data_IF_620376400089
#
_entry.id   IF_620376400089
#
_cell.length_a   1.000
_cell.length_b   1.000
_cell.length_c   1.000
_cell.angle_alpha   90.00
_cell.angle_beta   90.00
_cell.angle_gamma   90.00
#
_symmetry.space_group_name_H-M   'P 1'
#
loop_
_entity.id
_entity.type
_entity.pdbx_description
1 polymer ?
#
# COMPACT_ATOMS: atom_id res chain seq x y z
N UNK A 1 -0.37 -21.61 0.19
CA UNK A 1 -1.58 -21.15 0.50
C UNK A 1 -1.29 -19.59 1.11
N UNK A 2 -0.79 -18.69 1.06
CA UNK A 2 -0.71 -17.69 1.88
C UNK A 2 -0.93 -16.32 0.83
N UNK A 3 -2.23 -16.36 0.45
CA UNK A 3 -2.49 -14.87 -0.55
C UNK A 3 -3.61 -14.08 0.04
N UNK A 4 -3.86 -14.40 1.27
CA UNK A 4 -4.97 -13.42 2.02
C UNK A 4 -4.20 -12.08 2.55
N UNK A 5 -3.09 -12.03 2.93
CA UNK A 5 -2.70 -10.73 3.01
C UNK A 5 -2.96 -9.90 1.95
N UNK A 6 -1.93 -10.32 1.37
CA UNK A 6 -2.32 -9.19 -0.13
C UNK A 6 -3.78 -8.83 -0.97
N UNK A 7 -4.37 -9.88 -0.39
CA UNK A 7 -5.97 -9.61 -1.10
C UNK A 7 -6.92 -8.71 -0.16
N UNK A 8 -6.77 -8.80 0.76
CA UNK A 8 -7.37 -8.31 1.83
C UNK A 8 -6.99 -6.46 1.84
N UNK A 9 -6.07 -6.12 1.68
CA UNK A 9 -5.64 -4.63 0.35
C UNK A 9 -5.93 -4.42 -0.65
N UNK A 10 -6.16 -5.23 -1.23
CA UNK A 10 -6.51 -5.09 -2.32
C UNK A 10 -7.72 -4.87 -2.83
N UNK A 11 -8.85 -5.79 -1.46
CA UNK A 11 -10.31 -5.72 -1.57
C UNK A 11 -11.03 -4.22 -1.38
N UNK A 12 -10.13 -3.61 -0.33
CA UNK A 12 -10.57 -2.26 0.38
C UNK A 12 -9.90 -1.50 -0.71
N UNK A 13 -8.97 -1.80 -1.65
CA UNK A 13 -8.23 -0.58 -2.18
C UNK A 13 -9.22 -0.39 -3.62
N UNK A 14 -9.63 -1.64 -3.54
CA UNK A 14 -10.68 -1.75 -5.40
C UNK A 14 -11.84 -0.73 -4.71
N UNK A 15 -12.88 -1.41 -3.43
CA UNK A 15 -13.40 -0.53 -3.00
C UNK A 15 -13.59 1.43 -2.84
N UNK A 16 -12.40 1.54 -2.73
CA UNK A 16 -12.31 2.67 -2.63
C UNK A 16 -11.56 3.15 -3.68
N UNK A 17 -11.13 2.87 -4.75
CA UNK A 17 -11.00 3.03 -6.02
C UNK A 17 -12.66 3.74 -6.99
N UNK A 18 -13.24 2.52 -7.09
CA UNK A 18 -14.70 2.41 -7.10
C UNK A 18 -15.25 3.97 -6.59
N UNK A 19 -15.41 4.32 -5.30
CA UNK A 19 -15.70 5.41 -4.56
C UNK A 19 -15.16 6.37 -5.01
N UNK A 20 -13.81 6.54 -5.33
CA UNK A 20 -13.33 7.46 -6.27
C UNK A 20 -13.47 8.24 -7.26
N UNK A 21 -13.49 7.05 -8.36
CA UNK A 21 -14.28 6.99 -9.48
C UNK A 21 -15.10 7.65 -9.34
N UNK A 22 -16.76 7.20 -8.55
CA UNK A 22 -18.04 7.37 -7.90
C UNK A 22 -18.54 9.34 -8.05
N UNK A 23 -17.60 9.84 -7.11
CA UNK A 23 -16.77 10.94 -6.26
C UNK A 23 -15.80 11.82 -7.43
N UNK A 24 -16.04 11.34 -8.60
CA UNK A 24 -15.52 12.19 -9.73
C UNK A 24 -13.81 12.22 -9.47
N UNK A 25 -12.69 11.82 -8.31
CA UNK A 25 -11.67 11.95 -7.95
C UNK A 25 -10.47 11.50 -8.13
N UNK A 26 -10.55 11.46 -9.41
CA UNK A 26 -10.10 10.64 -10.56
C UNK A 26 -7.92 10.24 -9.90
N UNK A 27 -7.27 11.98 -9.14
CA UNK A 27 -6.51 11.50 -8.85
C UNK A 27 -5.95 10.37 -7.69
N UNK A 28 -7.09 10.53 -7.11
CA UNK A 28 -7.07 9.68 -5.18
C UNK A 28 -7.25 8.35 -5.87
N UNK A 29 -8.02 7.43 -7.61
CA UNK A 29 -8.01 6.56 -8.20
C UNK A 29 -6.83 5.90 -8.62
N UNK A 30 -6.50 6.96 -9.62
CA UNK A 30 -5.33 7.20 -9.95
C UNK A 30 -3.98 6.61 -8.81
N UNK A 31 -3.72 7.28 -7.92
CA UNK A 31 -3.11 7.07 -6.49
C UNK A 31 -3.02 6.22 -6.20
N UNK A 32 -4.35 5.79 -5.72
CA UNK A 32 -4.44 3.84 -5.32
C UNK A 32 -4.08 2.56 -6.26
N UNK A 33 -4.61 3.03 -7.30
CA UNK A 33 -4.47 2.16 -8.08
C UNK A 33 -2.74 2.23 -8.28
N UNK A 34 -2.27 3.09 -8.82
CA UNK A 34 -1.12 2.22 -8.85
C UNK A 34 -0.06 2.44 -7.62
N UNK A 35 -0.35 2.78 -6.39
CA UNK A 35 0.33 2.54 -5.49
C UNK A 35 0.03 1.31 -5.17
N UNK A 36 -1.16 0.65 -5.11
CA UNK A 36 -1.38 -1.09 -4.49
C UNK A 36 -0.92 -2.09 -5.28
N UNK A 37 -1.84 -1.44 -6.73
CA UNK A 37 -2.03 -3.01 -8.06
C UNK A 37 -0.55 -2.79 -8.67
N UNK A 38 -0.06 -2.04 -8.93
CA UNK A 38 1.40 -2.13 -9.89
C UNK A 38 2.48 -2.13 -8.82
N UNK A 39 2.71 -2.24 -7.17
CA UNK A 39 3.57 -2.57 -6.29
C UNK A 39 4.21 -3.72 -7.09
N UNK A 40 3.63 -4.81 -6.86
CA UNK A 40 3.95 -5.96 -7.53
C UNK A 40 4.78 -6.13 -8.66
N UNK A 41 5.16 -4.88 -9.81
CA UNK A 41 5.48 -4.93 -10.56
C UNK A 41 7.16 -4.40 -10.59
N UNK A 42 7.43 -3.70 -9.28
CA UNK A 42 8.49 -3.26 -8.46
C UNK A 42 8.99 -4.08 -7.84
N UNK A 43 8.36 -5.01 -7.12
CA UNK A 43 8.18 -6.74 -5.94
C UNK A 43 9.28 -7.20 -7.51
N UNK A 44 8.49 -7.31 -8.15
CA UNK A 44 9.03 -8.41 -9.43
C UNK A 44 10.52 -8.33 -9.67
N UNK A 45 10.37 -6.98 -10.12
CA UNK A 45 11.76 -6.37 -11.08
C UNK A 45 12.98 -6.62 -9.67
N UNK A 46 12.80 -6.53 -8.25
CA UNK A 46 13.62 -6.16 -7.47
C UNK A 46 14.10 -7.74 -6.92
N UNK A 47 12.86 -8.97 -7.26
CA UNK A 47 13.34 -10.11 -6.95
C UNK A 47 14.38 -10.66 -8.36
N UNK A 48 14.19 -10.51 -9.42
CA UNK A 48 14.93 -10.44 -10.65
C UNK A 48 16.51 -10.13 -10.75
N UNK A 49 16.31 -9.17 -9.99
CA UNK A 49 18.01 -8.47 -9.83
C UNK A 49 18.63 -9.12 -8.82
N UNK A 50 17.99 -9.68 -7.75
CA UNK A 50 18.30 -10.40 -6.38
C UNK A 50 19.02 -11.67 -6.48
N UNK A 51 17.94 -12.72 -7.33
CA UNK A 51 17.91 -14.07 -7.15
C UNK A 51 18.28 -15.11 -6.34
N UNK A 52 18.05 -14.46 -4.59
CA UNK A 52 18.56 -14.77 -3.47
C UNK A 52 17.70 -15.75 -3.42
N UNK A 53 18.52 -17.30 -2.90
CA UNK A 53 17.33 -18.66 -2.20
C UNK A 53 16.88 -18.34 -0.77
N UNK A 54 15.59 -18.62 -0.64
CA UNK A 54 15.09 -18.86 0.27
C UNK A 54 16.24 -19.34 1.42
N UNK A 55 15.55 -19.61 2.32
CA UNK A 55 16.09 -20.24 3.78
C UNK A 55 16.10 -21.94 3.65
N UNK A 56 16.28 -22.91 3.89
CA UNK A 56 16.42 -23.96 3.02
C UNK A 56 15.03 -25.07 4.28
N UNK A 57 15.26 -24.19 5.36
CA UNK A 57 13.97 -24.96 6.14
C UNK A 57 12.83 -24.23 6.49
N UNK A 58 12.43 -23.91 5.16
CA UNK A 58 11.03 -22.73 4.87
C UNK A 58 9.80 -24.11 5.51
N UNK A 59 8.90 -23.62 6.20
CA UNK A 59 7.29 -23.98 6.80
C UNK A 59 6.94 -24.05 5.53
N UNK A 60 6.90 -23.57 4.87
CA UNK A 60 6.06 -23.10 3.96
C UNK A 60 6.83 -23.17 2.39
N UNK A 61 6.37 -23.67 1.29
CA UNK A 61 6.87 -23.70 0.08
C UNK A 61 6.52 -22.49 -1.00
N UNK A 62 7.29 -21.99 -1.54
CA UNK A 62 7.25 -20.36 -2.07
C UNK A 62 8.00 -20.58 -3.47
N UNK A 63 7.61 -20.70 -4.24
CA UNK A 63 8.04 -21.14 -6.22
C UNK A 63 9.36 -19.71 -6.04
N UNK A 64 9.34 -18.54 -5.61
CA UNK A 64 9.79 -17.49 -6.01
C UNK A 64 11.18 -16.85 -5.16
N UNK A 65 12.56 -16.48 -5.47
CA UNK A 65 13.49 -16.08 -4.58
C UNK A 65 12.56 -15.26 -3.59
N UNK A 66 13.76 -14.98 -2.75
CA UNK A 66 13.59 -14.53 -1.35
C UNK A 66 13.37 -12.99 -1.00
N UNK A 67 14.45 -12.17 -1.80
CA UNK A 67 14.87 -11.21 -1.81
C UNK A 67 13.79 -10.09 -2.88
N UNK A 68 13.47 -8.72 -2.75
CA UNK A 68 12.85 -8.66 -1.25
C UNK A 68 11.42 -9.80 -0.70
N UNK A 69 10.94 -9.51 0.17
CA UNK A 69 9.94 -9.93 0.69
C UNK A 69 8.29 -8.99 -0.20
N UNK A 70 8.22 -9.78 -1.29
CA UNK A 70 6.78 -9.21 -1.45
C UNK A 70 5.69 -9.14 -0.44
N UNK A 71 5.67 -9.40 0.81
CA UNK A 71 4.38 -9.40 1.75
C UNK A 71 4.80 -7.74 2.51
N UNK A 72 6.33 -7.92 2.91
CA UNK A 72 6.52 -6.58 3.32
C UNK A 72 6.46 -5.55 2.67
N UNK A 73 7.06 -5.65 1.35
CA UNK A 73 6.46 -4.29 0.38
C UNK A 73 5.20 -3.95 0.16
N UNK A 74 4.29 -5.15 0.34
CA UNK A 74 2.97 -4.66 -0.19
C UNK A 74 2.16 -4.21 1.41
N UNK A 75 2.49 -4.68 2.50
CA UNK A 75 1.83 -4.29 4.18
C UNK A 75 1.94 -2.87 4.07
N UNK A 76 3.84 -2.54 3.60
CA UNK A 76 3.82 -1.25 3.99
C UNK A 76 3.38 -0.20 3.28
N UNK A 77 3.19 -0.52 1.34
CA UNK A 77 2.39 0.19 0.55
C UNK A 77 1.07 0.28 1.14
N UNK A 78 0.45 -0.78 1.29
CA UNK A 78 -1.10 -0.79 1.32
C UNK A 78 -1.61 0.02 2.82
N UNK A 79 -0.84 0.07 4.18
CA UNK A 79 -1.22 0.77 5.02
C UNK A 79 -0.93 2.49 4.99
N UNK A 80 0.19 2.79 4.31
CA UNK A 80 0.69 3.93 3.71
C UNK A 80 -0.30 4.82 3.33
N UNK A 81 -0.69 3.90 2.09
CA UNK A 81 -1.85 4.24 0.94
C UNK A 81 -2.75 4.71 1.34
N UNK A 82 -3.82 3.32 2.29
CA UNK A 82 -4.61 3.72 3.23
C UNK A 82 -4.82 4.87 4.08
N UNK A 83 -3.98 5.21 4.82
CA UNK A 83 -4.15 6.10 5.88
C UNK A 83 -3.87 7.18 5.00
N UNK A 84 -2.82 7.07 3.87
CA UNK A 84 -3.00 8.69 3.25
C UNK A 84 -4.37 9.36 3.04
N UNK A 85 -5.14 8.80 2.24
CA UNK A 85 -6.14 8.35 1.94
C UNK A 85 -7.36 8.87 2.45
N UNK A 86 -7.73 8.19 3.87
CA UNK A 86 -8.46 8.04 4.78
C UNK A 86 -8.03 9.21 5.76
N UNK A 87 -6.84 9.31 6.00
CA UNK A 87 -6.58 10.58 6.95
C UNK A 87 -7.29 11.61 7.01
N UNK A 88 -7.79 12.28 5.69
CA UNK A 88 -8.40 13.55 5.38
C UNK A 88 -9.84 13.45 6.30
N UNK A 89 -10.55 12.38 6.40
CA UNK A 89 -12.02 11.77 6.79
C UNK A 89 -12.18 11.39 7.69
N UNK A 90 -11.05 11.06 8.70
CA UNK A 90 -10.63 10.15 10.08
C UNK A 90 -11.42 11.11 11.08
N UNK A 91 -12.08 10.98 11.72
CA UNK A 91 -12.10 11.55 13.19
C UNK A 91 -10.68 11.69 13.83
N UNK A 92 -10.06 12.83 14.70
CA UNK A 92 -8.99 13.34 14.74
C UNK A 92 -8.41 12.35 16.15
N UNK A 93 -9.64 11.76 16.76
CA UNK A 93 -9.28 10.83 17.99
C UNK A 93 -9.07 9.22 17.47
N UNK A 94 -9.33 9.10 16.46
CA UNK A 94 -8.69 7.37 16.09
C UNK A 94 -7.69 7.57 15.01
N UNK A 95 -7.00 9.02 14.70
CA UNK A 95 -5.95 9.31 13.31
C UNK A 95 -5.07 7.79 14.09
N UNK A 96 -4.34 8.37 15.56
CA UNK A 96 -2.91 7.84 16.46
C UNK A 96 -3.21 6.66 16.68
N UNK A 97 -4.80 5.85 17.19
CA UNK A 97 -5.31 4.69 16.99
C UNK A 97 -4.58 3.59 15.67
N UNK A 98 -5.27 3.89 14.64
CA UNK A 98 -5.52 3.58 13.44
C UNK A 98 -3.77 3.70 12.64
N UNK A 99 -2.93 4.70 13.00
CA UNK A 99 -2.01 5.22 12.18
C UNK A 99 -1.01 3.75 13.13
N UNK A 100 -0.92 3.62 14.26
CA UNK A 100 0.06 2.22 15.56
C UNK A 100 -0.61 1.32 15.26
N UNK A 101 -2.04 1.10 14.91
CA UNK A 101 -2.13 -0.46 14.05
C UNK A 101 -1.68 -0.65 12.93
N UNK A 102 -1.98 0.42 12.29
CA UNK A 102 -0.66 0.14 10.66
C UNK A 102 0.31 -0.54 10.99
N UNK A 103 1.13 0.34 11.85
CA UNK A 103 2.42 0.08 12.31
C UNK A 103 2.53 -0.99 12.75
N UNK A 104 1.54 -1.45 13.78
CA UNK A 104 1.98 -3.06 14.10
C UNK A 104 1.68 -4.23 13.11
N UNK A 105 0.82 -3.74 12.39
CA UNK A 105 0.35 -4.69 11.44
C UNK A 105 1.48 -5.20 10.23
N UNK A 106 2.32 -4.08 9.56
CA UNK A 106 3.63 -4.10 9.27
C UNK A 106 4.59 -4.91 9.86
N UNK A 107 4.74 -4.52 11.24
CA UNK A 107 5.87 -5.31 11.87
C UNK A 107 5.68 -6.56 11.99
N UNK A 108 4.00 -7.21 12.65
CA UNK A 108 3.30 -8.51 12.50
C UNK A 108 3.92 -9.05 11.41
N UNK A 109 3.21 -8.37 9.98
CA UNK A 109 3.35 -9.33 9.01
C UNK A 109 4.87 -9.62 8.75
N UNK A 110 5.85 -8.64 8.61
CA UNK A 110 7.10 -8.71 8.26
C UNK A 110 7.74 -10.17 9.16
N UNK A 111 7.41 -9.65 10.51
CA UNK A 111 7.62 -10.88 11.60
C UNK A 111 7.29 -12.25 11.25
N UNK A 112 6.31 -12.54 11.08
CA UNK A 112 5.65 -13.52 10.36
C UNK A 112 6.15 -14.11 8.92
N UNK A 113 6.95 -13.56 8.09
CA UNK A 113 7.71 -14.26 6.80
C UNK A 113 9.11 -14.43 7.92
N UNK A 114 9.95 -14.10 8.85
CA UNK A 114 10.95 -14.53 9.58
C UNK A 114 10.70 -15.62 10.53
N UNK A 115 9.65 -15.50 10.98
CA UNK A 115 8.71 -16.65 12.15
C UNK A 115 8.63 -18.07 10.93
N UNK A 116 8.02 -17.92 10.02
CA UNK A 116 7.79 -19.23 9.22
C UNK A 116 9.14 -19.63 8.19
N UNK A 117 10.58 -18.88 8.25
CA UNK A 117 11.46 -19.45 7.90
C UNK A 117 11.00 -19.22 6.50
N UNK A 118 10.51 -18.42 6.13
CA UNK A 118 9.89 -17.86 4.59
C UNK A 118 11.29 -16.99 3.64
N UNK A 119 11.79 -15.77 4.67
CA UNK A 119 12.73 -15.36 4.23
C UNK A 119 13.81 -14.84 5.57
N UNK A 120 14.82 -13.88 5.06
CA UNK A 120 15.61 -13.82 6.18
C UNK A 120 14.91 -12.04 6.63
N UNK A 121 15.82 -11.72 7.95
CA UNK A 121 15.23 -10.46 8.29
C UNK A 121 15.43 -9.65 7.47
N UNK A 122 16.65 -9.56 6.41
CA UNK A 122 17.64 -9.07 5.37
C UNK A 122 16.39 -8.18 4.54
N UNK A 123 15.58 -9.60 4.04
CA UNK A 123 14.48 -9.64 3.19
C UNK A 123 13.07 -8.53 3.37
N UNK A 124 12.71 -8.55 4.64
CA UNK A 124 12.31 -7.79 5.45
C UNK A 124 12.39 -6.55 5.11
N UNK A 125 13.31 -6.00 5.98
CA UNK A 125 13.76 -4.79 6.15
C UNK A 125 13.83 -4.03 5.03
N UNK A 126 14.27 -4.77 3.71
CA UNK A 126 14.45 -4.15 2.21
C UNK A 126 13.67 -4.32 1.54
N UNK A 127 12.25 -4.94 2.09
CA UNK A 127 11.09 -4.79 1.70
C UNK A 127 10.15 -3.99 2.02
N UNK A 128 10.45 -3.31 3.70
CA UNK A 128 10.07 -2.00 4.01
C UNK A 128 10.29 -0.82 3.41
N UNK A 129 11.78 -0.88 3.66
CA UNK A 129 12.43 0.08 2.47
C UNK A 129 12.00 0.58 1.19
N UNK A 130 12.12 -1.00 0.43
CA UNK A 130 11.54 -0.38 -0.88
C UNK A 130 9.93 -0.36 -1.19
N UNK A 131 9.14 -0.90 -0.03
CA UNK A 131 7.52 -0.20 -0.20
C UNK A 131 7.61 1.34 0.41
N UNK A 132 8.32 1.72 1.38
CA UNK A 132 8.23 3.23 1.30
C UNK A 132 9.06 4.17 0.28
N UNK A 133 9.80 3.73 0.08
CA UNK A 133 10.10 4.43 -1.02
C UNK A 133 9.26 4.55 -2.13
N UNK A 134 8.76 3.42 -2.77
CA UNK A 134 7.65 3.06 -3.92
C UNK A 134 6.85 4.08 -3.63
N UNK A 135 6.16 3.70 -2.21
CA UNK A 135 4.76 4.83 -1.92
C UNK A 135 5.52 6.06 -1.61
N UNK A 136 6.46 6.68 -1.40
CA UNK A 136 6.95 8.29 -1.40
C UNK A 136 6.68 8.39 -2.93
N UNK A 137 7.65 7.75 -3.88
CA UNK A 137 7.12 8.15 -5.60
C UNK A 137 5.85 8.19 -5.67
N UNK A 138 4.74 7.19 -5.77
CA UNK A 138 3.42 7.78 -5.85
C UNK A 138 2.89 8.71 -5.47
N UNK A 139 2.96 8.99 -4.26
CA UNK A 139 2.77 10.29 -3.06
C UNK A 139 2.96 11.67 -4.54
N UNK A 140 4.66 11.32 -5.21
CA UNK A 140 5.20 12.66 -5.67
C UNK A 140 4.44 12.65 -7.02
N UNK A 141 4.20 11.79 -7.89
CA UNK A 141 3.97 11.26 -8.84
C UNK A 141 2.37 11.61 -8.93
N UNK A 142 1.79 11.24 -8.68
CA UNK A 142 0.28 11.19 -8.34
C UNK A 142 -0.11 11.79 -6.57
N UNK A 143 -0.43 12.50 -6.63
CA UNK A 143 -0.64 13.43 -5.27
C UNK A 143 -2.27 12.79 -5.02
N UNK A 144 -2.43 12.27 -4.21
CA UNK A 144 -4.18 12.03 -4.32
C UNK A 144 -4.77 12.90 -3.37
N UNK A 145 -6.15 13.50 -3.71
CA UNK A 145 -6.99 14.31 -3.13
C UNK A 145 -7.64 14.00 -2.27
N UNK A 146 -8.47 15.16 -1.45
CA UNK A 146 -9.55 14.55 -0.01
C UNK A 146 -10.55 13.87 -1.07
N UNK A 147 -11.14 13.03 0.00
CA UNK A 147 -12.46 12.44 -0.88
C UNK A 147 -13.31 13.48 -0.54
N UNK A 148 -13.46 14.24 0.56
CA UNK A 148 -14.40 15.19 0.56
C UNK A 148 -14.43 16.64 -0.51
N UNK A 149 -13.88 16.56 -1.06
CA UNK A 149 -13.68 17.78 -2.30
C UNK A 149 -14.71 17.21 -3.39
N UNK A 150 -16.15 17.45 -2.88
CA UNK A 150 -17.19 17.41 -3.88
C UNK A 150 -16.98 18.68 -4.32
N UNK A 151 -16.64 18.59 -6.27
CA UNK A 151 -17.16 19.19 -7.38
C UNK A 151 -17.67 20.87 -6.91
N UNK A 152 -16.06 21.98 -6.56
CA UNK A 152 -16.66 22.90 -6.79
C UNK A 152 -17.53 23.47 -8.19
N UNK A 153 -18.85 23.10 -7.51
CA UNK A 153 -19.78 23.80 -9.14
C UNK A 153 -19.31 25.56 -9.33
N UNK A 154 -18.96 25.80 -10.19
CA UNK A 154 -18.58 26.97 -11.40
C UNK A 154 -20.60 27.44 -10.90
N UNK A 155 -20.58 27.90 -9.83
CA UNK A 155 -21.58 28.72 -9.98
C UNK A 155 -21.92 29.75 -9.16
N UNK A 156 -21.15 30.66 -9.60
CA UNK A 156 -21.72 32.56 -9.27
C UNK A 156 -21.23 33.28 -9.69
N UNK A 157 -21.07 33.39 -11.20
CA UNK A 157 -20.49 34.45 -12.28
C UNK A 157 -21.40 34.99 -12.84
N UNK A 158 -22.98 35.42 -12.43
CA UNK A 158 -23.65 36.47 -13.09
C UNK A 158 -25.12 36.70 -11.85
N UNK A 159 -24.62 37.61 -11.24
CA UNK A 159 -25.38 38.70 -10.61
C UNK A 159 -24.70 39.73 -10.29
N UNK A 160 -24.18 40.93 -10.98
CA UNK A 160 -23.96 42.13 -10.58
C UNK A 160 -25.14 42.94 -11.75
N UNK A 161 -25.88 43.87 -11.43
CA UNK A 161 -26.51 44.47 -11.90
C UNK A 161 -25.90 45.43 -12.46
#
# INVERSE_FOLDING_TARGET
MCRLGPTAFRIVALGLIVLAVVRRNLSTAVFLFVSIELMGLVTEAGKRLSDRPRPSSALVDAVSTSFPSGHAVGVMVGVLALLTVLWPVMPVGLRVPVAVVGAGLVFLVGFARVILNVHHPSDVVAGWALGYLYYLLCVRLVPPRPLTSAVETPAELDTVP
#
